data_IF_801414072904
#
_entry.id   IF_801414072904
#
_cell.length_a   1.000
_cell.length_b   1.000
_cell.length_c   1.000
_cell.angle_alpha   90.00
_cell.angle_beta   90.00
_cell.angle_gamma   90.00
#
_symmetry.space_group_name_H-M   'P 1'
#
loop_
_entity.id
_entity.type
_entity.pdbx_description
1 polymer ?
#
# COMPACT_ATOMS: atom_id res chain seq x y z
N UNK A 1 -4.91 -2.10 15.85
CA UNK A 1 -3.77 -2.14 14.95
C UNK A 1 -2.24 -1.84 15.87
N UNK A 2 -1.54 -2.47 16.60
CA UNK A 2 -0.30 -2.09 17.51
C UNK A 2 0.57 -0.80 17.03
N UNK A 3 0.96 -0.92 15.99
CA UNK A 3 1.58 -0.29 15.23
C UNK A 3 1.26 1.09 15.67
N UNK A 4 -0.03 1.21 15.21
CA UNK A 4 -0.58 2.85 15.13
C UNK A 4 -0.86 3.06 16.51
N UNK A 5 -0.97 2.21 17.77
CA UNK A 5 -1.29 2.40 19.55
C UNK A 5 -2.87 2.39 19.21
N UNK A 6 -3.73 1.72 18.04
CA UNK A 6 -5.46 1.97 17.58
C UNK A 6 -5.56 1.00 18.95
N UNK A 7 -7.03 1.05 19.55
CA UNK A 7 -7.63 0.26 20.53
C UNK A 7 -8.13 -0.56 20.05
N UNK A 8 -7.59 -2.15 21.00
CA UNK A 8 -8.15 -3.35 20.02
C UNK A 8 -9.86 -3.56 20.59
N UNK A 9 -10.14 -3.95 19.47
CA UNK A 9 -11.66 -4.48 19.81
C UNK A 9 -11.75 -5.33 20.92
N UNK A 10 -12.61 -5.26 21.68
CA UNK A 10 -13.76 -6.08 22.62
C UNK A 10 -13.81 -7.54 21.75
N UNK A 11 -13.48 -8.54 21.88
CA UNK A 11 -14.22 -9.96 21.66
C UNK A 11 -16.10 -9.53 22.48
N UNK A 12 -17.03 -9.55 21.73
CA UNK A 12 -18.23 -9.49 21.98
C UNK A 12 -18.84 -11.50 21.48
N UNK A 13 -19.32 -11.93 22.68
CA UNK A 13 -20.44 -13.28 22.84
C UNK A 13 -21.33 -12.59 22.39
N UNK A 14 -22.21 -13.35 21.54
CA UNK A 14 -23.60 -13.32 21.19
C UNK A 14 -23.91 -14.78 21.41
N UNK A 15 -25.94 -14.88 21.70
CA UNK A 15 -26.05 -15.77 22.54
C UNK A 15 -26.34 -17.24 21.80
N UNK A 16 -25.66 -16.82 20.81
CA UNK A 16 -26.05 -18.14 19.53
C UNK A 16 -24.15 -18.74 19.46
N UNK A 17 -23.45 -18.20 20.50
CA UNK A 17 -22.13 -18.33 20.28
C UNK A 17 -20.96 -17.74 19.51
N UNK A 18 -21.35 -16.52 18.38
CA UNK A 18 -20.81 -16.18 17.66
C UNK A 18 -19.66 -14.91 17.92
N UNK A 19 -18.49 -15.34 18.14
CA UNK A 19 -17.43 -13.79 17.97
C UNK A 19 -17.90 -13.08 16.83
N UNK A 20 -18.20 -11.58 17.49
CA UNK A 20 -17.82 -10.33 16.92
C UNK A 20 -17.04 -9.27 17.70
N UNK A 21 -16.32 -8.16 16.49
CA UNK A 21 -15.91 -7.16 17.38
C UNK A 21 -17.00 -6.19 17.66
N UNK A 22 -16.95 -6.26 19.46
CA UNK A 22 -17.95 -5.65 19.75
C UNK A 22 -17.53 -3.93 20.02
N UNK A 23 -16.45 -3.41 18.87
CA UNK A 23 -15.94 -2.22 18.62
C UNK A 23 -15.47 -1.55 16.80
N UNK A 24 -15.84 -1.92 16.03
CA UNK A 24 -15.66 -1.79 14.78
C UNK A 24 -15.55 -0.02 14.48
N UNK A 25 -14.17 0.63 14.01
CA UNK A 25 -13.89 1.98 13.99
C UNK A 25 -12.79 1.63 12.63
N UNK A 26 -14.14 2.42 11.94
CA UNK A 26 -13.62 2.92 10.37
C UNK A 26 -12.21 3.28 10.12
N UNK A 27 -12.06 4.90 10.62
CA UNK A 27 -10.87 5.26 10.71
C UNK A 27 -9.70 4.75 11.31
N UNK A 28 -9.42 3.96 12.28
CA UNK A 28 -8.67 2.72 12.26
C UNK A 28 -8.31 1.83 11.45
N UNK A 29 -9.52 1.31 10.47
CA UNK A 29 -8.64 0.50 9.69
C UNK A 29 -8.52 1.16 8.53
N UNK A 30 -8.96 2.40 8.58
CA UNK A 30 -8.14 3.13 6.86
C UNK A 30 -7.00 3.52 7.36
N UNK A 31 -6.75 3.70 8.54
CA UNK A 31 -4.99 4.40 8.82
C UNK A 31 -4.04 3.13 8.85
N UNK A 32 -4.82 1.84 9.33
CA UNK A 32 -3.66 0.61 8.88
C UNK A 32 -4.18 0.43 8.11
N UNK A 33 -4.97 0.23 6.95
CA UNK A 33 -4.57 -0.47 5.71
C UNK A 33 -3.58 0.82 4.76
N UNK A 34 -3.78 2.24 5.09
CA UNK A 34 -2.74 2.98 4.59
C UNK A 34 -1.19 2.52 5.31
N UNK A 35 -1.30 2.19 6.20
CA UNK A 35 -0.05 2.06 6.87
C UNK A 35 0.62 0.65 6.13
N UNK A 36 -0.18 -0.22 6.21
CA UNK A 36 0.19 -1.88 5.73
C UNK A 36 0.40 -1.72 3.88
N UNK A 37 0.23 -1.16 3.13
CA UNK A 37 0.28 -0.72 2.00
C UNK A 37 1.74 0.13 2.03
N UNK A 38 2.20 0.89 2.84
CA UNK A 38 3.51 1.98 2.73
C UNK A 38 4.85 0.63 3.22
N UNK A 39 4.62 0.36 3.98
CA UNK A 39 5.32 -0.81 4.80
C UNK A 39 5.44 -1.96 3.99
N UNK A 40 4.63 -2.87 2.74
CA UNK A 40 4.59 -3.67 1.72
C UNK A 40 5.08 -3.18 1.07
N UNK A 41 4.84 -1.82 0.28
CA UNK A 41 5.26 -1.18 -0.94
C UNK A 41 5.51 0.34 -0.71
N UNK A 42 6.81 0.45 -0.12
CA UNK A 42 7.42 1.45 -0.18
C UNK A 42 8.29 2.01 -1.43
N UNK A 43 8.05 3.11 -1.24
CA UNK A 43 8.56 4.03 -2.64
C UNK A 43 9.89 3.34 -3.26
N UNK A 44 10.93 3.30 -2.92
CA UNK A 44 12.00 2.09 -3.14
C UNK A 44 11.75 1.12 -4.12
N UNK A 45 10.58 0.22 -3.16
CA UNK A 45 9.71 -0.58 -4.18
C UNK A 45 9.55 -0.66 -5.21
N UNK A 46 8.37 0.42 -5.19
CA UNK A 46 8.03 0.55 -6.34
C UNK A 46 8.83 1.22 -7.76
N UNK A 47 9.62 1.93 -6.84
CA UNK A 47 10.76 2.09 -7.90
C UNK A 47 11.58 0.96 -8.85
N UNK A 48 11.76 0.00 -7.69
CA UNK A 48 12.51 -1.06 -7.76
C UNK A 48 11.62 -1.85 -9.36
N UNK A 49 10.25 -2.13 -8.66
CA UNK A 49 9.55 -2.94 -9.79
C UNK A 49 9.73 -2.41 -11.20
N UNK A 50 9.39 -0.94 -11.44
CA UNK A 50 9.64 0.48 -12.53
C UNK A 50 10.52 -0.28 -13.32
N UNK A 51 12.03 -0.13 -12.59
CA UNK A 51 13.37 -0.12 -13.26
C UNK A 51 13.29 -1.51 -13.71
N UNK A 52 13.07 -2.46 -12.97
CA UNK A 52 13.29 -3.80 -13.50
C UNK A 52 12.25 -4.26 -14.50
N UNK A 53 11.39 -3.06 -15.19
CA UNK A 53 10.18 -3.55 -16.19
C UNK A 53 9.36 -4.78 -15.39
N UNK A 54 9.02 -5.38 -14.15
CA UNK A 54 8.77 -6.35 -13.82
C UNK A 54 7.12 -6.08 -14.26
N UNK A 55 6.44 -7.19 -14.34
CA UNK A 55 5.30 -7.00 -15.07
C UNK A 55 4.17 -7.37 -13.56
N UNK A 56 3.05 -6.88 -13.26
CA UNK A 56 2.43 -6.56 -11.96
C UNK A 56 2.18 -8.37 -11.08
N UNK A 57 1.65 -9.55 -12.00
CA UNK A 57 1.72 -10.74 -11.73
C UNK A 57 3.23 -10.99 -10.71
N UNK A 58 4.46 -10.59 -11.28
CA UNK A 58 5.68 -10.89 -10.52
C UNK A 58 5.61 -10.17 -9.93
N UNK A 59 5.50 -9.23 -9.64
CA UNK A 59 6.07 -7.80 -8.67
C UNK A 59 5.06 -8.11 -7.79
N UNK A 60 3.67 -8.77 -7.34
CA UNK A 60 2.31 -9.03 -6.26
C UNK A 60 2.94 -10.87 -6.11
N UNK A 61 3.96 -11.27 -6.74
CA UNK A 61 4.65 -12.68 -6.30
C UNK A 61 5.55 -12.38 -5.53
N UNK A 62 6.38 -11.49 -5.87
CA UNK A 62 7.70 -11.13 -5.10
C UNK A 62 7.77 -10.13 -4.09
N UNK A 63 6.71 -9.38 -3.70
CA UNK A 63 6.35 -8.50 -2.66
C UNK A 63 5.26 -9.00 -1.57
N UNK A 64 4.58 -10.36 -1.79
CA UNK A 64 3.48 -10.86 -1.33
C UNK A 64 2.69 -10.14 -0.98
N UNK A 65 1.91 -9.54 -2.06
CA UNK A 65 0.43 -8.36 -1.67
C UNK A 65 -0.59 -8.81 -3.08
N UNK A 66 -1.37 -8.38 -2.96
CA UNK A 66 -2.41 -8.45 -4.19
C UNK A 66 -2.32 -7.98 -4.98
N UNK A 67 -2.86 -8.05 -6.46
CA UNK A 67 -2.91 -6.88 -7.14
C UNK A 67 -3.60 -5.22 -6.88
N UNK A 68 -4.93 -5.34 -6.27
CA UNK A 68 -5.27 -4.50 -5.86
C UNK A 68 -4.57 -3.32 -4.59
N UNK A 69 -3.76 -4.13 -3.85
CA UNK A 69 -2.62 -2.88 -3.03
C UNK A 69 -1.37 -2.87 -4.13
N UNK A 70 -0.84 -3.74 -5.11
CA UNK A 70 0.23 -2.49 -5.79
C UNK A 70 -0.62 -1.56 -6.28
N UNK A 71 -1.86 -1.78 -7.16
CA UNK A 71 -2.65 -0.86 -7.16
C UNK A 71 -3.02 0.48 -7.23
N UNK A 72 -3.35 0.12 -5.90
CA UNK A 72 -3.77 1.60 -4.96
C UNK A 72 -2.10 1.91 -4.64
N UNK A 73 -1.61 1.17 -4.20
CA UNK A 73 -0.14 2.28 -3.80
C UNK A 73 0.36 2.93 -5.00
N UNK A 74 0.37 2.15 -6.38
CA UNK A 74 0.98 2.91 -7.84
C UNK A 74 0.13 4.27 -7.66
N UNK A 75 -0.98 4.47 -7.71
CA UNK A 75 -1.83 5.17 -7.80
C UNK A 75 -1.68 6.34 -6.42
N UNK A 76 -1.29 6.02 -5.26
CA UNK A 76 -1.45 6.87 -4.19
C UNK A 76 -0.04 8.09 -4.06
N UNK A 77 0.81 6.94 -4.73
CA UNK A 77 1.99 7.10 -4.55
C UNK A 77 2.35 8.28 -5.83
N UNK A 78 1.42 8.20 -7.06
CA UNK A 78 1.59 8.96 -8.41
C UNK A 78 3.16 8.39 -8.77
N UNK A 79 3.67 7.68 -8.53
CA UNK A 79 5.14 6.80 -9.49
C UNK A 79 5.27 7.13 -10.79
N UNK A 80 4.39 6.36 -11.21
CA UNK A 80 4.66 6.19 -13.00
C UNK A 80 4.29 7.55 -12.94
N UNK A 81 3.75 8.74 -12.54
CA UNK A 81 3.54 10.16 -13.60
C UNK A 81 5.42 10.51 -13.23
N UNK A 82 5.47 10.66 -11.88
CA UNK A 82 6.90 10.75 -11.51
C UNK A 82 8.10 10.53 -11.99
N UNK A 83 8.03 9.21 -12.57
CA UNK A 83 9.04 8.92 -13.43
C UNK A 83 8.89 9.27 -14.81
N UNK A 84 7.40 9.11 -15.55
CA UNK A 84 7.50 10.04 -16.57
C UNK A 84 7.82 11.81 -17.18
N UNK A 85 7.81 12.47 -15.76
CA UNK A 85 8.37 13.55 -15.88
C UNK A 85 9.86 13.45 -15.90
N UNK A 86 10.20 12.75 -14.90
CA UNK A 86 12.06 12.63 -15.09
C UNK A 86 12.45 12.59 -16.39
N UNK A 87 12.12 11.59 -17.41
CA UNK A 87 12.39 11.07 -18.29
C UNK A 87 12.41 12.46 -19.10
N UNK A 88 11.76 13.17 -19.27
CA UNK A 88 11.59 14.47 -19.56
C UNK A 88 12.68 15.47 -20.02
N UNK A 89 13.16 15.46 -18.38
CA UNK A 89 14.15 16.66 -18.59
C UNK A 89 15.87 16.72 -18.55
N UNK A 90 16.36 16.05 -19.61
CA UNK A 90 17.43 16.04 -19.39
C UNK A 90 17.32 16.12 -21.29
N UNK A 91 17.54 17.67 -21.89
CA UNK A 91 17.79 18.33 -23.15
C UNK A 91 18.84 19.04 -22.75
N UNK A 92 20.39 18.99 -22.80
CA UNK A 92 21.40 19.64 -23.12
C UNK A 92 21.59 21.06 -23.25
N UNK A 93 20.99 22.11 -22.48
CA UNK A 93 21.50 23.86 -23.34
C UNK A 93 22.40 23.98 -23.77
N UNK A 94 22.47 23.81 -25.23
CA UNK A 94 23.69 24.48 -26.04
C UNK A 94 23.61 25.76 -25.91
N UNK A 95 25.08 26.01 -25.71
CA UNK A 95 25.82 27.12 -25.53
C UNK A 95 26.66 27.04 -26.40
#
# INVERSE_FOLDING_TARGET
HIILGHELAQACLLDDGSLVPGNFDQEQEDEADWLAGALLLPRPALMSIRERHLVDPEACREYEVSQDMLNWRIRMTGIDYQLARSCRTTEPMQL
#
